data_IF_049087603556
#
_entry.id   IF_049087603556
#
_cell.length_a   1.000
_cell.length_b   1.000
_cell.length_c   1.000
_cell.angle_alpha   90.00
_cell.angle_beta   90.00
_cell.angle_gamma   90.00
#
_symmetry.space_group_name_H-M   'P 1'
#
loop_
_entity.id
_entity.type
_entity.pdbx_description
1 polymer ?
#
# COMPACT_ATOMS: atom_id res chain seq x y z
N UNK A 1 0.92 63.88 31.69
CA UNK A 1 0.66 63.26 33.07
C UNK A 1 -0.99 62.79 32.67
N UNK A 2 -1.11 61.51 32.87
CA UNK A 2 -2.44 60.68 33.22
C UNK A 2 -3.35 60.42 32.20
N UNK A 3 -3.72 58.89 31.84
CA UNK A 3 -4.37 58.57 31.31
C UNK A 3 -6.01 58.17 32.10
N UNK A 4 -6.84 57.47 31.61
CA UNK A 4 -8.27 56.52 32.10
C UNK A 4 -10.03 58.07 32.12
N UNK A 5 -10.83 57.60 31.90
CA UNK A 5 -11.02 55.81 31.59
C UNK A 5 -12.92 55.99 31.54
N UNK A 6 -13.26 55.01 30.77
CA UNK A 6 -14.24 54.66 30.46
C UNK A 6 -15.13 54.71 31.12
N UNK A 7 -17.14 54.56 29.89
CA UNK A 7 -18.13 53.97 30.53
C UNK A 7 -19.03 53.26 29.27
N UNK A 8 -18.83 52.48 28.94
CA UNK A 8 -20.83 51.81 28.87
C UNK A 8 -21.40 51.69 28.11
N UNK A 9 -22.18 51.23 27.32
CA UNK A 9 -23.05 49.70 27.61
C UNK A 9 -23.72 48.83 26.85
N UNK A 10 -24.05 48.08 26.60
CA UNK A 10 -25.23 47.34 25.64
C UNK A 10 -26.44 47.64 26.10
N UNK A 11 -27.52 47.70 24.91
CA UNK A 11 -28.78 47.05 25.51
C UNK A 11 -29.33 47.47 23.49
N UNK A 12 -29.98 46.33 22.70
CA UNK A 12 -31.06 45.64 22.95
C UNK A 12 -31.02 44.74 21.96
N UNK A 13 -32.28 44.08 21.70
CA UNK A 13 -32.37 42.86 20.98
C UNK A 13 -33.88 42.83 20.21
N UNK A 14 -34.21 43.20 19.15
CA UNK A 14 -35.72 42.85 18.29
C UNK A 14 -35.47 42.07 17.33
N UNK A 15 -36.15 41.13 17.06
CA UNK A 15 -36.35 40.39 16.09
C UNK A 15 -37.38 41.02 15.01
N UNK A 16 -37.31 40.69 13.53
CA UNK A 16 -38.46 40.05 13.08
C UNK A 16 -37.92 38.88 11.64
N UNK A 17 -38.86 38.07 11.46
CA UNK A 17 -38.69 37.23 10.97
C UNK A 17 -38.91 36.91 9.36
N UNK A 18 -38.35 36.66 8.48
CA UNK A 18 -38.59 36.60 7.07
C UNK A 18 -38.31 35.14 6.50
N UNK A 19 -39.15 34.73 6.09
CA UNK A 19 -38.75 32.91 5.52
C UNK A 19 -38.38 32.96 4.35
N UNK A 20 -37.58 32.00 3.82
CA UNK A 20 -37.16 31.66 2.38
C UNK A 20 -35.92 30.87 2.71
N UNK A 21 -36.25 29.38 2.49
CA UNK A 21 -35.25 28.78 1.84
C UNK A 21 -35.27 28.58 0.08
N UNK A 22 -34.54 28.30 -0.82
CA UNK A 22 -33.18 27.54 -0.94
C UNK A 22 -32.15 27.84 -2.08
N UNK A 23 -30.45 27.74 -1.68
CA UNK A 23 -30.06 26.89 -2.71
C UNK A 23 -29.54 27.95 -3.46
N UNK A 24 -28.26 28.55 -3.50
CA UNK A 24 -27.61 29.31 -4.46
C UNK A 24 -25.99 28.75 -4.74
N UNK A 25 -26.10 28.01 -5.78
CA UNK A 25 -24.35 27.61 -6.13
C UNK A 25 -23.87 28.82 -6.87
N UNK A 26 -22.54 29.41 -6.29
CA UNK A 26 -21.46 29.94 -6.75
C UNK A 26 -20.87 29.30 -7.62
N UNK A 27 -20.84 30.08 -9.25
CA UNK A 27 -20.56 29.90 -10.48
C UNK A 27 -18.85 30.36 -10.30
N UNK A 28 -17.47 29.23 -10.65
CA UNK A 28 -16.75 29.64 -10.96
C UNK A 28 -16.46 29.20 -12.91
N UNK A 29 -16.79 30.03 -13.22
CA UNK A 29 -16.60 30.10 -14.95
C UNK A 29 -14.97 30.18 -15.06
N UNK A 30 -14.08 29.50 -15.76
CA UNK A 30 -13.61 29.52 -16.99
C UNK A 30 -13.55 28.96 -18.14
N UNK A 31 -13.94 29.95 -19.40
CA UNK A 31 -13.60 29.64 -20.78
C UNK A 31 -12.61 29.36 -21.32
N UNK A 32 -12.78 27.91 -21.98
CA UNK A 32 -11.53 28.19 -22.71
C UNK A 32 -12.62 27.60 -24.28
N UNK A 33 -12.90 28.16 -25.24
CA UNK A 33 -13.81 27.53 -26.48
C UNK A 33 -12.60 27.07 -27.77
N UNK A 34 -13.39 26.21 -28.01
CA UNK A 34 -13.19 25.98 -29.50
C UNK A 34 -12.13 25.07 -30.01
N UNK A 35 -13.21 23.56 -30.25
CA UNK A 35 -12.46 22.09 -31.36
C UNK A 35 -13.38 21.27 -31.18
N UNK A 36 -14.17 21.61 -31.79
CA UNK A 36 -15.85 21.26 -32.14
C UNK A 36 -15.45 19.72 -32.65
N UNK A 37 -16.04 18.53 -32.46
CA UNK A 37 -17.03 18.22 -33.06
C UNK A 37 -18.11 17.22 -31.97
N UNK A 38 -19.54 17.23 -32.53
CA UNK A 38 -20.67 16.97 -31.68
C UNK A 38 -20.83 16.08 -32.09
N UNK A 39 -21.55 14.44 -30.78
CA UNK A 39 -22.04 13.62 -31.32
C UNK A 39 -23.25 13.29 -29.91
N UNK A 40 -24.29 13.43 -30.44
CA UNK A 40 -25.61 13.44 -29.77
C UNK A 40 -26.08 11.61 -29.08
N UNK A 41 -26.16 11.88 -28.09
CA UNK A 41 -26.96 10.78 -27.12
C UNK A 41 -27.68 9.76 -28.21
N UNK A 42 -27.92 8.96 -28.18
CA UNK A 42 -28.59 7.61 -28.85
C UNK A 42 -29.23 6.95 -27.65
N UNK A 43 -30.11 6.85 -27.02
CA UNK A 43 -30.68 6.39 -25.95
C UNK A 43 -31.19 5.23 -26.58
N UNK A 44 -30.62 4.19 -26.78
CA UNK A 44 -30.92 2.49 -27.01
C UNK A 44 -31.28 1.59 -25.86
N UNK A 45 -32.34 1.09 -26.32
CA UNK A 45 -32.92 0.09 -25.36
C UNK A 45 -32.63 -1.01 -24.57
N UNK A 46 -32.91 -1.50 -23.32
CA UNK A 46 -33.06 -2.75 -22.63
C UNK A 46 -32.95 -4.04 -23.14
N UNK A 47 -32.26 -4.54 -23.63
CA UNK A 47 -31.94 -6.14 -23.70
C UNK A 47 -30.67 -6.90 -24.17
N UNK A 48 -30.84 -8.22 -23.41
CA UNK A 48 -29.61 -9.47 -23.70
C UNK A 48 -28.35 -9.48 -23.35
N UNK A 49 -28.07 -10.13 -22.17
CA UNK A 49 -27.17 -10.57 -22.01
C UNK A 49 -26.92 -11.93 -22.03
N UNK A 50 -26.13 -12.31 -22.81
CA UNK A 50 -25.88 -14.01 -22.80
C UNK A 50 -25.53 -14.50 -21.64
N UNK A 51 -26.09 -15.66 -21.43
CA UNK A 51 -26.08 -16.25 -20.55
C UNK A 51 -25.74 -17.32 -21.34
N UNK A 52 -24.21 -18.35 -21.22
CA UNK A 52 -23.63 -19.36 -22.04
C UNK A 52 -23.41 -20.61 -20.81
N UNK A 53 -24.23 -21.21 -20.99
CA UNK A 53 -24.06 -23.00 -20.66
C UNK A 53 -23.69 -23.56 -19.60
N UNK A 54 -23.76 -24.03 -18.14
CA UNK A 54 -23.53 -25.10 -17.44
C UNK A 54 -23.55 -26.53 -17.86
N UNK A 55 -22.95 -27.20 -17.83
CA UNK A 55 -23.16 -28.75 -17.81
C UNK A 55 -23.32 -29.43 -19.59
N UNK A 56 -22.21 -29.85 -19.98
CA UNK A 56 -22.25 -31.22 -20.55
C UNK A 56 -20.65 -31.90 -20.49
N UNK A 57 -20.58 -32.54 -19.72
CA UNK A 57 -19.43 -33.71 -19.82
C UNK A 57 -19.23 -34.63 -18.98
N UNK A 58 -20.22 -35.81 -18.85
CA UNK A 58 -20.04 -37.48 -17.70
C UNK A 58 -19.45 -38.49 -18.96
N UNK A 59 -18.47 -38.44 -17.91
CA UNK A 59 -18.15 -40.00 -19.14
C UNK A 59 -16.81 -40.09 -19.61
N UNK A 60 -16.03 -40.02 -19.02
CA UNK A 60 -14.43 -40.73 -19.43
C UNK A 60 -13.96 -41.16 -18.02
N UNK A 61 -13.27 -42.68 -18.10
CA UNK A 61 -12.18 -43.05 -16.73
C UNK A 61 -11.45 -41.96 -16.24
N UNK A 62 -11.28 -41.63 -15.29
CA UNK A 62 -10.12 -40.88 -14.79
C UNK A 62 -8.69 -41.89 -14.26
N UNK A 63 -8.23 -41.84 -15.46
CA UNK A 63 -6.62 -42.70 -15.13
C UNK A 63 -5.87 -41.75 -14.32
N UNK A 64 -5.98 -42.06 -12.51
CA UNK A 64 -4.97 -41.40 -11.42
C UNK A 64 -3.68 -41.41 -12.01
N UNK A 65 -3.08 -40.59 -12.36
CA UNK A 65 -1.43 -40.46 -12.39
C UNK A 65 -1.54 -38.83 -11.90
N UNK A 66 -0.78 -38.99 -10.57
CA UNK A 66 -0.81 -37.75 -10.04
C UNK A 66 0.73 -37.05 -10.76
N UNK A 67 0.68 -36.19 -11.87
CA UNK A 67 1.48 -35.61 -12.24
C UNK A 67 1.95 -34.55 -11.33
N UNK A 68 3.39 -34.67 -10.37
CA UNK A 68 3.92 -33.23 -9.55
C UNK A 68 4.37 -32.87 -10.40
N UNK A 69 3.90 -31.75 -11.22
CA UNK A 69 4.31 -30.84 -11.35
C UNK A 69 5.83 -29.78 -10.88
N UNK A 70 6.49 -30.39 -10.32
CA UNK A 70 8.07 -29.33 -9.83
C UNK A 70 7.86 -28.51 -10.52
N UNK A 71 7.58 -27.03 -9.73
CA UNK A 71 8.22 -25.88 -10.29
C UNK A 71 9.85 -25.61 -10.31
N UNK A 72 9.94 -25.05 -11.31
CA UNK A 72 11.48 -24.51 -11.60
C UNK A 72 11.56 -23.64 -10.51
N UNK A 73 12.75 -24.26 -9.06
CA UNK A 73 13.34 -23.25 -8.54
C UNK A 73 13.84 -22.53 -9.34
N UNK A 74 13.68 -20.86 -8.89
CA UNK A 74 14.21 -19.70 -9.58
C UNK A 74 15.61 -20.21 -9.13
N UNK A 75 15.96 -20.71 -9.54
CA UNK A 75 17.83 -20.40 -9.56
C UNK A 75 18.06 -18.52 -10.08
N UNK A 76 17.80 -18.61 -8.21
CA UNK A 76 18.75 -17.41 -8.08
C UNK A 76 20.47 -17.28 -8.48
N UNK A 77 20.68 -16.86 -9.85
CA UNK A 77 21.83 -16.87 -9.94
C UNK A 77 22.87 -16.33 -9.07
N UNK A 78 23.95 -16.66 -7.82
CA UNK A 78 25.05 -16.10 -7.30
C UNK A 78 25.47 -14.36 -7.94
N UNK A 79 24.93 -14.02 -8.00
CA UNK A 79 25.16 -12.53 -8.50
C UNK A 79 26.38 -12.21 -7.42
N UNK A 80 27.60 -12.27 -7.06
CA UNK A 80 28.77 -12.26 -6.48
C UNK A 80 28.58 -10.80 -5.67
N UNK A 81 27.94 -9.94 -5.17
CA UNK A 81 27.52 -8.63 -5.07
C UNK A 81 26.77 -9.09 -3.49
N UNK A 82 27.39 -9.08 -2.38
CA UNK A 82 26.31 -9.10 -1.73
C UNK A 82 25.48 -7.75 -1.15
N UNK A 83 24.41 -8.04 -1.50
CA UNK A 83 23.85 -6.81 -1.62
C UNK A 83 22.68 -6.64 -0.76
N UNK A 84 23.00 -6.70 0.75
CA UNK A 84 22.08 -7.13 1.68
C UNK A 84 22.08 -5.50 2.36
N UNK A 85 20.95 -5.16 2.04
CA UNK A 85 20.33 -3.64 2.38
C UNK A 85 19.52 -3.53 3.63
N UNK A 86 19.77 -3.48 4.77
CA UNK A 86 18.66 -3.80 5.78
C UNK A 86 17.44 -2.54 6.31
N UNK A 87 16.83 -2.11 6.17
CA UNK A 87 15.66 -1.07 6.79
C UNK A 87 16.58 -0.62 7.90
N UNK A 88 16.44 0.85 7.86
CA UNK A 88 16.98 1.37 9.52
C UNK A 88 15.94 1.36 10.70
N UNK A 89 16.30 1.14 11.71
CA UNK A 89 15.72 0.42 12.99
C UNK A 89 14.09 1.87 12.80
N UNK A 90 13.96 3.06 12.68
CA UNK A 90 13.25 3.56 12.71
C UNK A 90 11.96 3.66 12.16
N UNK A 91 12.27 2.98 10.98
CA UNK A 91 11.25 2.44 10.36
C UNK A 91 10.54 1.84 10.38
N UNK A 92 11.23 0.07 10.91
CA UNK A 92 10.64 -0.50 12.15
C UNK A 92 9.98 -0.64 13.21
N UNK A 93 10.55 0.46 14.27
CA UNK A 93 9.79 0.48 15.28
C UNK A 93 8.31 1.19 15.00
N UNK A 94 8.54 2.30 13.78
CA UNK A 94 7.04 2.30 13.39
C UNK A 94 6.00 1.60 12.85
N UNK A 95 6.67 0.52 12.58
CA UNK A 95 6.20 -0.98 11.99
C UNK A 95 5.08 -1.48 13.02
N UNK A 96 6.37 -1.95 14.08
CA UNK A 96 6.03 -2.22 14.76
C UNK A 96 4.94 -1.46 16.10
N UNK A 97 5.21 -0.15 16.57
CA UNK A 97 3.89 0.73 16.69
C UNK A 97 2.74 0.51 16.38
N UNK A 98 2.67 0.77 15.23
CA UNK A 98 1.72 0.70 13.74
C UNK A 98 0.74 -0.53 13.86
N UNK A 99 0.98 -1.71 13.79
CA UNK A 99 0.95 -3.17 14.10
C UNK A 99 0.84 -4.10 15.64
N UNK A 100 1.70 -3.26 16.28
CA UNK A 100 1.46 -3.89 17.39
C UNK A 100 2.65 -5.14 17.35
N UNK A 101 3.59 -5.18 16.57
CA UNK A 101 4.75 -6.31 16.65
C UNK A 101 4.51 -6.66 14.95
N UNK A 102 5.51 -7.63 14.72
CA UNK A 102 5.40 -8.15 13.37
C UNK A 102 5.51 -10.00 13.28
N UNK A 103 4.70 -10.60 13.42
CA UNK A 103 4.79 -11.94 12.81
C UNK A 103 5.79 -12.56 12.35
N UNK A 104 5.69 -11.56 10.81
CA UNK A 104 6.35 -12.15 9.51
C UNK A 104 7.34 -11.17 8.40
N UNK A 105 8.48 -11.52 8.55
CA UNK A 105 9.53 -11.34 7.65
C UNK A 105 9.90 -12.19 6.79
N UNK A 106 8.64 -11.94 5.43
CA UNK A 106 9.02 -13.36 4.47
C UNK A 106 10.37 -13.08 3.32
N UNK A 107 11.25 -12.10 3.37
CA UNK A 107 12.25 -11.64 2.73
C UNK A 107 13.46 -11.04 3.24
N UNK A 108 13.97 -11.97 4.63
CA UNK A 108 14.49 -11.28 5.80
C UNK A 108 15.89 -12.46 5.26
N UNK A 109 16.95 -11.86 6.31
CA UNK A 109 18.43 -12.88 7.04
C UNK A 109 18.85 -12.27 8.32
N UNK A 110 18.95 -13.55 8.76
CA UNK A 110 19.34 -13.44 10.77
C UNK A 110 19.98 -11.93 10.87
N UNK A 111 20.71 -11.32 10.40
CA UNK A 111 21.36 -10.01 10.57
C UNK A 111 20.28 -9.00 10.27
N UNK A 112 19.43 -8.91 9.24
CA UNK A 112 18.06 -8.18 9.15
C UNK A 112 17.35 -8.23 10.54
N UNK A 113 16.89 -9.59 10.94
CA UNK A 113 16.23 -9.87 11.93
C UNK A 113 16.83 -9.29 13.19
N UNK A 114 17.63 -8.81 13.68
CA UNK A 114 18.25 -8.28 14.78
C UNK A 114 17.47 -6.96 15.02
N UNK A 115 17.24 -6.37 13.97
CA UNK A 115 16.56 -5.24 14.09
C UNK A 115 14.40 -5.29 13.74
N UNK A 116 14.57 -6.16 12.71
CA UNK A 116 13.38 -6.61 11.85
C UNK A 116 12.59 -7.10 13.43
N UNK A 117 12.77 -8.10 14.50
CA UNK A 117 12.46 -8.81 15.25
C UNK A 117 10.79 -9.40 15.12
N UNK A 118 11.37 -9.59 14.03
CA UNK A 118 9.60 -10.75 13.18
C UNK A 118 10.25 -12.11 14.31
N UNK A 119 8.80 -12.63 14.59
CA UNK A 119 8.39 -13.88 15.40
C UNK A 119 9.26 -15.14 14.42
N UNK A 120 9.22 -15.08 13.21
CA UNK A 120 8.92 -15.93 11.54
C UNK A 120 9.83 -15.10 10.85
N UNK A 121 11.07 -15.54 10.43
CA UNK A 121 11.65 -15.15 9.01
C UNK A 121 11.68 -16.03 7.91
N UNK A 122 11.71 -15.71 6.73
CA UNK A 122 12.52 -16.70 5.41
C UNK A 122 13.46 -15.86 5.25
N UNK A 123 14.41 -16.62 4.75
CA UNK A 123 15.83 -16.30 4.58
C UNK A 123 16.05 -16.76 2.94
N UNK A 124 17.02 -16.27 2.32
CA UNK A 124 17.13 -17.15 0.94
C UNK A 124 17.27 -18.56 0.34
N UNK A 125 17.79 -19.13 1.42
CA UNK A 125 17.50 -20.59 1.46
C UNK A 125 16.36 -20.98 1.58
N UNK A 126 15.77 -20.36 2.72
CA UNK A 126 14.54 -20.97 2.77
C UNK A 126 13.21 -20.47 1.28
N UNK A 127 13.83 -19.58 0.53
CA UNK A 127 12.44 -19.30 -0.55
C UNK A 127 11.38 -18.93 0.17
N UNK A 128 11.46 -17.73 0.69
CA UNK A 128 10.23 -17.26 0.91
C UNK A 128 8.92 -16.69 0.63
N UNK A 129 8.90 -16.97 -0.57
CA UNK A 129 7.68 -17.63 -1.83
C UNK A 129 6.78 -18.82 -1.66
N UNK A 130 8.18 -19.62 -1.59
CA UNK A 130 6.99 -21.38 -0.92
C UNK A 130 6.36 -21.75 0.28
N UNK A 131 6.44 -20.47 0.76
CA UNK A 131 5.71 -20.70 2.63
C UNK A 131 4.36 -19.83 2.58
N UNK A 132 3.46 -20.72 3.67
CA UNK A 132 2.07 -19.31 4.02
C UNK A 132 2.89 -18.66 4.71
N UNK A 133 2.27 -17.12 4.37
CA UNK A 133 2.15 -16.16 5.25
C UNK A 133 0.77 -15.86 5.63
N UNK A 134 1.01 -15.51 6.99
CA UNK A 134 0.22 -15.60 7.93
C UNK A 134 0.36 -14.09 9.30
N UNK A 135 -0.31 -13.68 9.81
CA UNK A 135 -0.25 -12.53 11.12
C UNK A 135 -0.28 -11.44 10.58
N UNK A 136 0.46 -10.57 11.26
CA UNK A 136 1.38 -9.50 10.59
C UNK A 136 2.74 -9.29 9.99
N UNK A 137 2.66 -8.87 8.81
CA UNK A 137 3.70 -8.93 7.80
C UNK A 137 4.49 -7.80 7.76
N UNK A 138 5.83 -7.49 7.96
CA UNK A 138 6.57 -6.64 7.28
C UNK A 138 7.07 -7.21 5.73
N UNK A 139 7.65 -6.44 5.14
CA UNK A 139 7.75 -7.03 3.83
C UNK A 139 8.94 -5.61 3.09
N UNK A 140 9.79 -5.68 3.39
CA UNK A 140 11.20 -5.00 2.24
C UNK A 140 11.59 -5.89 1.00
N UNK A 141 10.96 -6.26 -0.06
CA UNK A 141 11.01 -7.21 -0.54
C UNK A 141 12.36 -7.12 -1.48
N UNK A 142 13.39 -7.89 -2.04
CA UNK A 142 14.55 -8.12 -2.94
C UNK A 142 14.12 -7.06 -4.44
N UNK A 143 15.03 -5.94 -4.48
CA UNK A 143 15.25 -5.22 -5.16
C UNK A 143 15.41 -5.63 -6.96
N UNK A 144 14.97 -7.33 -7.08
CA UNK A 144 15.00 -7.99 -8.28
C UNK A 144 13.80 -7.16 -9.36
N UNK A 145 13.56 -7.35 -10.30
CA UNK A 145 12.21 -6.43 -11.01
C UNK A 145 11.41 -7.87 -11.16
N UNK A 146 11.82 -9.12 -11.03
CA UNK A 146 11.42 -10.39 -11.37
C UNK A 146 10.42 -10.92 -9.95
N UNK A 147 11.82 -10.58 -9.49
CA UNK A 147 11.31 -11.06 -7.67
C UNK A 147 10.14 -10.46 -6.97
N UNK A 148 10.36 -9.21 -7.00
CA UNK A 148 9.68 -8.26 -6.49
C UNK A 148 7.94 -8.17 -6.67
N UNK A 149 7.48 -8.04 -7.74
CA UNK A 149 6.03 -9.02 -8.57
C UNK A 149 5.44 -10.25 -7.76
N UNK A 150 6.07 -10.75 -7.52
CA UNK A 150 6.03 -12.15 -7.31
C UNK A 150 5.77 -11.91 -5.57
N UNK A 151 6.35 -11.56 -4.63
CA UNK A 151 5.70 -11.20 -3.85
C UNK A 151 4.87 -10.27 -3.41
N UNK A 152 4.65 -9.13 -3.85
CA UNK A 152 3.49 -8.33 -3.82
C UNK A 152 2.49 -8.96 -4.60
N UNK A 153 2.24 -10.00 -5.53
CA UNK A 153 0.96 -10.87 -5.75
C UNK A 153 1.01 -11.57 -4.60
N UNK A 154 1.76 -12.42 -4.31
CA UNK A 154 1.50 -13.52 -2.91
C UNK A 154 0.93 -12.80 -1.69
N UNK A 155 1.71 -11.45 -1.22
CA UNK A 155 0.80 -10.63 -0.52
C UNK A 155 0.06 -10.70 -0.69
N UNK A 156 -0.89 -9.89 -1.40
CA UNK A 156 -2.22 -9.65 -2.15
C UNK A 156 -3.18 -10.60 -1.60
N UNK A 157 -2.65 -12.12 -2.33
CA UNK A 157 -3.65 -13.04 -2.37
C UNK A 157 -3.56 -13.75 -0.52
N UNK A 158 -2.81 -13.60 0.03
CA UNK A 158 -2.61 -14.13 1.25
C UNK A 158 -3.39 -12.60 2.34
N UNK A 159 -3.75 -11.46 1.40
CA UNK A 159 -4.41 -10.49 2.68
C UNK A 159 -5.60 -10.80 1.86
N UNK A 160 -6.32 -10.74 0.65
CA UNK A 160 -7.32 -11.35 0.41
C UNK A 160 -8.30 -12.38 0.71
N UNK A 161 -7.36 -13.53 1.53
CA UNK A 161 -7.84 -14.56 2.31
C UNK A 161 -7.70 -13.98 3.87
N UNK A 162 -7.74 -13.34 4.34
CA UNK A 162 -7.87 -12.67 5.50
C UNK A 162 -6.38 -13.73 6.24
N UNK A 163 -5.50 -14.11 6.01
CA UNK A 163 -4.39 -14.71 6.16
C UNK A 163 -3.31 -13.54 6.62
N UNK A 164 -3.05 -13.10 6.15
CA UNK A 164 -2.12 -11.62 6.60
C UNK A 164 -3.34 -10.89 6.95
N UNK A 165 -3.27 -10.31 8.37
CA UNK A 165 -4.13 -9.56 9.17
C UNK A 165 -3.79 -8.20 9.00
N UNK A 166 -2.50 -7.89 8.28
CA UNK A 166 -2.10 -6.18 8.44
C UNK A 166 -0.57 -6.62 7.88
N UNK A 167 -0.40 -5.69 6.98
CA UNK A 167 0.88 -5.59 6.26
C UNK A 167 1.48 -4.36 6.09
N UNK A 168 2.88 -4.14 6.40
CA UNK A 168 3.43 -3.02 5.74
C UNK A 168 4.61 -3.05 4.97
N UNK A 169 4.60 -2.61 3.85
CA UNK A 169 5.51 -2.81 2.73
C UNK A 169 6.38 -1.62 2.32
N UNK A 170 7.55 -1.75 2.42
CA UNK A 170 8.37 -0.55 2.07
C UNK A 170 9.29 -0.69 0.61
N UNK A 171 8.95 -0.27 -0.27
CA UNK A 171 9.59 0.30 -1.78
C UNK A 171 10.13 0.98 -2.24
N UNK A 172 10.40 1.04 -3.44
CA UNK A 172 10.68 2.43 -4.67
C UNK A 172 9.70 3.00 -4.94
N UNK A 173 9.65 4.06 -4.77
CA UNK A 173 8.19 4.86 -5.44
C UNK A 173 8.12 4.64 -6.91
N UNK A 174 7.94 3.71 -7.46
CA UNK A 174 8.00 3.49 -8.79
C UNK A 174 6.57 3.04 -9.10
N UNK A 175 5.82 4.13 -9.00
CA UNK A 175 4.48 4.40 -9.32
C UNK A 175 3.78 3.98 -11.20
N UNK A 176 4.47 4.39 -11.74
CA UNK A 176 4.09 3.42 -13.11
C UNK A 176 4.03 1.71 -12.88
N UNK A 177 4.59 1.10 -12.26
CA UNK A 177 5.16 -0.22 -12.72
C UNK A 177 3.65 -1.16 -12.16
N UNK A 178 3.64 -2.25 -12.96
CA UNK A 178 2.46 -2.94 -12.84
C UNK A 178 2.39 -3.96 -11.00
N UNK A 179 3.54 -3.55 -10.57
CA UNK A 179 3.58 -4.42 -9.21
C UNK A 179 2.85 -3.32 -8.04
N UNK A 180 3.70 -2.16 -8.01
CA UNK A 180 3.35 -1.06 -7.91
C UNK A 180 1.75 -0.60 -7.46
N UNK A 181 1.12 -0.46 -8.61
CA UNK A 181 0.13 -0.46 -8.86
C UNK A 181 -0.66 -1.57 -8.54
N UNK A 182 -0.67 -2.80 -8.67
CA UNK A 182 -1.20 -4.25 -7.55
C UNK A 182 -0.96 -4.51 -6.08
N UNK A 183 0.17 -3.58 -5.50
CA UNK A 183 0.60 -2.96 -4.10
C UNK A 183 -0.54 -1.77 -3.73
N UNK A 184 -0.89 -0.85 -4.39
CA UNK A 184 -2.04 0.24 -3.84
C UNK A 184 -3.17 -0.21 -4.24
N UNK A 185 -3.70 -1.29 -5.34
CA UNK A 185 -4.61 -1.62 -5.05
C UNK A 185 -5.55 -2.67 -3.87
N UNK A 186 -4.72 -3.36 -2.80
CA UNK A 186 -5.35 -3.44 -1.72
C UNK A 186 -4.48 -2.94 -0.73
N UNK A 187 -3.91 -1.55 -0.59
CA UNK A 187 -3.59 -0.94 0.31
C UNK A 187 -4.45 -0.53 0.55
N UNK A 188 -4.36 0.15 1.79
CA UNK A 188 -5.87 0.99 2.71
C UNK A 188 -5.02 2.92 2.87
N UNK A 189 -3.49 2.67 2.63
CA UNK A 189 -3.15 3.89 3.26
C UNK A 189 -1.22 4.12 2.72
N UNK A 190 -0.85 5.13 2.58
CA UNK A 190 0.78 5.37 2.19
C UNK A 190 1.23 6.47 2.51
N UNK A 191 2.72 6.20 2.88
CA UNK A 191 3.95 7.32 3.18
C UNK A 191 4.74 7.62 2.43
N UNK A 192 5.23 8.71 2.07
CA UNK A 192 6.19 8.83 1.06
C UNK A 192 6.88 9.27 2.21
N UNK A 193 8.46 8.98 2.47
CA UNK A 193 9.59 9.71 2.85
C UNK A 193 9.67 11.16 2.41
N UNK A 194 10.10 11.82 3.17
CA UNK A 194 10.89 13.09 2.62
C UNK A 194 11.98 13.03 1.99
N UNK A 195 12.93 12.20 2.25
CA UNK A 195 14.32 11.99 2.09
C UNK A 195 14.18 10.90 1.76
N UNK A 196 15.05 10.18 0.96
CA UNK A 196 15.26 8.90 0.38
C UNK A 196 16.17 8.07 1.79
N UNK A 197 15.31 6.93 1.57
CA UNK A 197 15.90 5.99 2.79
C UNK A 197 17.39 5.15 2.41
N UNK A 198 18.15 5.80 3.74
CA UNK A 198 19.39 5.09 4.04
C UNK A 198 19.80 4.15 4.33
N UNK A 199 19.31 2.67 3.49
CA UNK A 199 19.77 1.53 4.10
C UNK A 199 21.05 0.98 4.73
N UNK A 200 21.15 0.00 5.86
CA UNK A 200 21.86 -0.42 5.88
C UNK A 200 22.93 -1.20 5.69
N UNK A 201 24.12 -1.17 5.33
CA UNK A 201 24.66 -2.22 4.61
C UNK A 201 25.72 -2.96 5.64
N UNK A 202 25.74 -4.02 5.44
CA UNK A 202 26.48 -5.68 6.16
C UNK A 202 27.47 -4.85 7.20
N UNK A 203 28.30 -4.04 6.37
CA UNK A 203 29.29 -3.51 6.47
C UNK A 203 29.28 -2.28 7.26
N UNK A 204 28.07 -1.82 7.69
CA UNK A 204 27.87 -0.84 8.56
C UNK A 204 27.88 0.44 7.66
N UNK A 205 28.11 0.44 5.74
CA UNK A 205 27.80 1.42 4.96
C UNK A 205 26.49 1.68 4.75
N UNK A 206 26.27 3.29 4.79
CA UNK A 206 24.90 3.44 4.31
C UNK A 206 25.27 3.52 2.82
N UNK A 207 23.83 2.98 2.36
CA UNK A 207 23.15 2.93 1.08
C UNK A 207 23.32 4.00 0.40
N UNK A 208 23.65 4.81 -0.52
CA UNK A 208 22.80 5.95 -1.59
C UNK A 208 22.19 5.54 -2.31
N UNK A 209 20.65 5.71 -2.24
CA UNK A 209 19.32 5.38 -2.64
C UNK A 209 19.95 6.08 -3.89
N UNK A 210 18.88 5.82 -5.06
CA UNK A 210 19.19 6.37 -6.11
C UNK A 210 17.60 6.88 -6.70
N UNK A 211 16.59 6.11 -5.85
CA UNK A 211 15.02 6.42 -5.69
C UNK A 211 14.66 6.74 -4.93
N UNK A 212 13.49 7.41 -4.58
CA UNK A 212 12.07 7.69 -3.41
C UNK A 212 12.22 6.10 -2.81
N UNK A 213 11.17 6.00 -1.96
CA UNK A 213 10.76 5.09 -1.29
C UNK A 213 8.80 5.41 -1.22
N UNK A 214 8.37 4.38 -1.15
CA UNK A 214 7.02 4.44 -0.59
C UNK A 214 6.66 3.12 0.67
N UNK A 215 6.16 3.95 1.93
CA UNK A 215 5.38 2.75 2.66
C UNK A 215 4.09 2.54 2.79
N UNK A 216 3.85 1.41 2.35
CA UNK A 216 2.48 1.05 1.90
C UNK A 216 2.03 -0.13 2.80
N UNK A 217 0.47 0.37 3.26
CA UNK A 217 -0.54 -0.05 4.93
C UNK A 217 -1.51 -0.95 4.01
N UNK A 218 -1.71 -2.14 4.39
CA UNK A 218 -2.88 -3.23 3.80
C UNK A 218 -3.67 -3.74 5.41
N UNK A 219 -4.47 -3.21 5.68
CA UNK A 219 -5.46 -3.36 7.23
C UNK A 219 -6.36 -2.70 7.79
N UNK A 220 -6.91 -2.96 8.90
CA UNK A 220 -7.99 -2.57 9.55
C UNK A 220 -7.40 -0.99 10.30
N UNK A 221 -6.26 -0.78 10.33
CA UNK A 221 -5.54 0.17 11.48
C UNK A 221 -4.93 1.35 10.95
N UNK A 222 -5.15 1.52 9.19
CA UNK A 222 -4.39 2.68 8.81
C UNK A 222 -4.41 4.28 9.41
N UNK A 223 -5.15 4.29 10.33
CA UNK A 223 -4.94 5.22 11.50
C UNK A 223 -3.90 5.65 11.78
N UNK A 224 -3.78 4.02 12.94
CA UNK A 224 -2.02 4.21 14.07
C UNK A 224 -0.84 4.14 12.81
N UNK A 225 -1.25 3.36 11.55
CA UNK A 225 -0.33 3.65 10.62
C UNK A 225 0.27 4.66 9.89
N UNK A 226 -0.69 5.81 9.68
CA UNK A 226 -0.07 7.44 9.68
C UNK A 226 -0.01 7.53 10.65
N UNK A 227 0.24 7.76 12.22
CA UNK A 227 0.11 8.08 13.17
C UNK A 227 1.51 7.82 13.39
N UNK A 228 2.16 6.58 13.36
CA UNK A 228 3.35 6.22 13.49
C UNK A 228 4.26 6.87 12.29
N UNK A 229 3.66 6.74 10.77
CA UNK A 229 4.60 7.26 10.33
C UNK A 229 4.77 8.75 9.75
N UNK A 230 4.21 9.44 10.77
CA UNK A 230 3.92 10.86 10.49
C UNK A 230 5.06 11.89 10.15
N UNK A 231 6.02 11.52 10.79
CA UNK A 231 7.62 12.01 10.95
C UNK A 231 8.48 11.90 9.92
N UNK A 232 7.85 10.58 9.14
CA UNK A 232 9.34 10.55 8.34
C UNK A 232 8.61 11.18 6.96
N UNK A 233 7.83 11.88 6.80
CA UNK A 233 7.57 12.35 5.07
C UNK A 233 5.63 12.61 4.86
N UNK A 234 4.74 12.59 4.00
CA UNK A 234 3.55 13.25 4.04
C UNK A 234 2.76 11.93 3.18
N UNK A 235 1.52 11.84 3.58
CA UNK A 235 0.78 10.54 4.27
C UNK A 235 -0.52 10.51 3.11
N UNK A 236 -1.52 9.69 2.46
CA UNK A 236 -2.36 9.49 2.17
C UNK A 236 -3.20 8.23 2.19
N UNK A 237 -4.67 8.54 2.70
CA UNK A 237 -5.56 7.69 2.74
C UNK A 237 -6.33 7.03 1.21
N UNK A 238 -6.13 5.66 1.26
CA UNK A 238 -6.39 4.69 -0.23
C UNK A 238 -8.00 4.49 0.04
#
# INVERSE_FOLDING_TARGET
>A
MSADKNAAGRDGIAEQEHVGSPGSRIALKNTVLRGGKSYSPVLGNAKSRPRVMINYLLSLPLKNEQVRIESPKPHVAHNSGNNEWYTPAEYIEAARKAMGGIDLDPASCEAANRTVKAKKIHTIDDDGLGHPWEGRVWLNPPYARELIGKFIEKLKTHVCRGEVTEAIVLVNNATETAWFGALVSFSNAIVFPASRVKFNGPDGKMGSPLQGQAVLYAGPNSEKFLDAYKSFGWKVYL
#
